data_IF_837743149964
#
_entry.id   IF_837743149964
#
_cell.length_a   1.000
_cell.length_b   1.000
_cell.length_c   1.000
_cell.angle_alpha   90.00
_cell.angle_beta   90.00
_cell.angle_gamma   90.00
#
_symmetry.space_group_name_H-M   'P 1'
#
loop_
_entity.id
_entity.type
_entity.pdbx_description
1 polymer ?
#
# COMPACT_ATOMS: atom_id res chain seq x y z
N UNK A 1 -63.47 -0.79 4.12
CA UNK A 1 -64.05 -2.54 4.36
C UNK A 1 -62.94 -2.98 4.88
N UNK A 2 -62.34 -3.45 6.10
CA UNK A 2 -63.37 -4.31 7.22
C UNK A 2 -62.29 -4.94 7.70
N UNK A 3 -61.91 -4.82 8.73
CA UNK A 3 -62.63 -5.34 10.19
C UNK A 3 -61.56 -6.82 10.16
N UNK A 4 -60.89 -7.88 10.85
CA UNK A 4 -61.28 -7.47 12.59
C UNK A 4 -59.90 -8.47 13.17
N UNK A 5 -59.17 -8.37 13.72
CA UNK A 5 -59.13 -8.58 15.57
C UNK A 5 -59.51 -10.45 15.62
N UNK A 6 -58.43 -11.13 16.41
CA UNK A 6 -57.94 -11.88 17.34
C UNK A 6 -57.13 -11.92 18.74
N UNK A 7 -57.83 -11.65 19.81
CA UNK A 7 -57.07 -11.51 21.63
C UNK A 7 -56.46 -13.12 21.74
N UNK A 8 -55.88 -13.51 22.57
CA UNK A 8 -55.40 -13.99 23.32
C UNK A 8 -54.35 -14.72 23.60
N UNK A 9 -53.58 -14.34 24.69
CA UNK A 9 -54.46 -14.31 26.10
C UNK A 9 -54.09 -16.08 27.17
N UNK A 10 -53.32 -15.92 27.85
CA UNK A 10 -52.49 -16.96 28.91
C UNK A 10 -51.82 -16.75 29.70
N UNK A 11 -51.31 -16.38 30.45
CA UNK A 11 -50.51 -15.84 31.86
C UNK A 11 -50.10 -17.66 32.57
N UNK A 12 -48.80 -18.04 32.90
CA UNK A 12 -48.81 -18.97 33.89
C UNK A 12 -47.24 -18.16 34.83
N UNK A 13 -47.32 -17.90 35.83
CA UNK A 13 -46.51 -17.53 36.68
C UNK A 13 -45.81 -18.74 38.05
N UNK A 14 -43.92 -17.79 38.09
CA UNK A 14 -43.74 -18.89 38.76
C UNK A 14 -42.28 -19.51 39.16
N UNK A 15 -41.42 -18.83 40.24
CA UNK A 15 -40.45 -19.09 40.80
C UNK A 15 -38.82 -18.71 41.05
N UNK A 16 -38.87 -17.78 41.82
CA UNK A 16 -37.51 -17.95 42.61
C UNK A 16 -36.58 -18.83 42.58
N UNK A 17 -35.18 -18.46 42.12
CA UNK A 17 -34.46 -17.79 43.37
C UNK A 17 -32.99 -17.84 43.33
N UNK A 18 -31.65 -16.94 43.84
CA UNK A 18 -30.98 -16.84 44.03
C UNK A 18 -29.58 -16.59 43.27
N UNK A 19 -29.10 -15.82 43.74
CA UNK A 19 -27.54 -15.76 44.16
C UNK A 19 -26.45 -15.62 43.89
N UNK A 20 -25.55 -14.73 43.40
CA UNK A 20 -24.10 -14.85 43.18
C UNK A 20 -23.69 -13.84 42.21
N UNK A 21 -22.96 -12.80 43.03
CA UNK A 21 -22.66 -12.11 42.55
C UNK A 21 -21.21 -12.93 41.87
N UNK A 22 -20.81 -11.91 41.08
CA UNK A 22 -18.76 -12.45 40.18
C UNK A 22 -18.60 -11.42 39.40
N UNK A 23 -18.40 -10.19 39.82
CA UNK A 23 -17.53 -9.56 39.15
C UNK A 23 -16.11 -10.34 38.52
N UNK A 24 -15.84 -10.18 37.22
CA UNK A 24 -15.04 -10.78 36.42
C UNK A 24 -14.81 -10.02 35.36
N UNK A 25 -14.61 -8.76 34.94
CA UNK A 25 -13.88 -7.98 33.88
C UNK A 25 -12.55 -8.84 33.27
N UNK A 26 -13.35 -9.94 32.55
CA UNK A 26 -11.92 -10.44 31.61
C UNK A 26 -11.69 -9.25 30.22
N UNK A 27 -10.63 -8.33 31.03
CA UNK A 27 -10.13 -8.14 29.69
C UNK A 27 -10.04 -8.80 28.65
N UNK A 28 -10.68 -8.67 27.73
CA UNK A 28 -9.80 -9.28 26.48
C UNK A 28 -8.25 -9.19 26.04
N UNK A 29 -7.73 -9.50 26.56
CA UNK A 29 -6.14 -9.31 26.31
C UNK A 29 -5.78 -9.78 24.49
N UNK A 30 -6.48 -9.23 23.24
CA UNK A 30 -6.44 -9.28 22.46
C UNK A 30 -4.63 -9.49 22.03
N UNK A 31 -4.02 -10.34 22.01
CA UNK A 31 -2.76 -10.77 21.43
C UNK A 31 -2.50 -10.30 19.92
N UNK A 32 -1.99 -9.21 20.23
CA UNK A 32 -1.58 -8.27 19.05
C UNK A 32 -0.68 -9.27 17.99
N UNK A 33 -0.93 -9.85 16.89
CA UNK A 33 -0.25 -10.73 16.05
C UNK A 33 0.34 -9.43 15.58
N UNK A 34 1.78 -9.66 15.63
CA UNK A 34 2.17 -8.76 14.93
C UNK A 34 2.67 -8.98 13.56
N UNK A 35 3.11 -8.36 13.10
CA UNK A 35 2.79 -8.42 11.39
C UNK A 35 3.30 -10.19 11.38
N UNK A 36 3.05 -10.58 9.84
CA UNK A 36 3.37 -12.46 10.17
C UNK A 36 4.70 -12.06 9.54
N UNK A 37 5.71 -12.80 9.78
CA UNK A 37 7.34 -12.97 9.35
C UNK A 37 7.56 -13.01 7.54
N UNK A 38 8.03 -12.25 7.29
CA UNK A 38 7.52 -12.39 5.61
C UNK A 38 8.45 -13.65 5.36
N UNK A 39 8.04 -15.18 5.01
CA UNK A 39 8.71 -16.19 4.69
C UNK A 39 9.67 -16.31 3.82
N UNK A 40 10.42 -16.70 3.33
CA UNK A 40 11.29 -17.09 2.41
C UNK A 40 10.35 -17.56 1.37
N UNK A 41 9.58 -18.85 1.53
CA UNK A 41 8.63 -18.78 0.62
C UNK A 41 7.94 -17.96 -0.12
N UNK A 42 7.05 -16.94 0.57
CA UNK A 42 6.66 -15.49 -0.17
C UNK A 42 7.92 -15.15 -0.85
N UNK A 43 8.85 -14.85 -0.33
CA UNK A 43 9.81 -13.73 -1.32
C UNK A 43 10.38 -14.49 -2.42
N UNK A 44 9.89 -15.83 -2.40
CA UNK A 44 10.83 -16.74 -3.79
C UNK A 44 9.65 -16.47 -4.97
N UNK A 45 7.86 -16.96 -4.18
CA UNK A 45 7.08 -16.51 -5.10
C UNK A 45 6.66 -15.14 -5.91
N UNK A 46 6.98 -14.43 -4.79
CA UNK A 46 6.92 -12.74 -5.44
C UNK A 46 8.21 -12.29 -6.71
N UNK A 47 9.35 -13.26 -5.93
CA UNK A 47 10.88 -12.78 -7.04
C UNK A 47 10.36 -13.29 -8.53
N UNK A 48 9.56 -15.12 -8.21
CA UNK A 48 8.90 -15.69 -9.74
C UNK A 48 8.70 -14.86 -10.42
N UNK A 49 7.24 -14.27 -9.87
CA UNK A 49 6.30 -13.74 -10.33
C UNK A 49 7.19 -12.67 -11.36
N UNK A 50 7.72 -11.72 -10.77
CA UNK A 50 8.61 -10.58 -10.72
C UNK A 50 9.19 -10.74 -12.22
N UNK A 51 9.66 -11.73 -12.07
CA UNK A 51 10.51 -12.39 -13.28
C UNK A 51 9.84 -12.51 -14.25
N UNK A 52 8.88 -13.26 -14.24
CA UNK A 52 7.80 -13.38 -15.35
C UNK A 52 6.69 -12.15 -15.55
N UNK A 53 6.59 -10.86 -15.05
CA UNK A 53 5.88 -9.59 -15.50
C UNK A 53 5.33 -9.24 -16.69
N UNK A 54 6.59 -9.46 -17.64
CA UNK A 54 6.46 -9.29 -19.04
C UNK A 54 5.69 -10.18 -19.41
N UNK A 55 5.61 -11.32 -19.54
CA UNK A 55 4.50 -12.33 -20.01
C UNK A 55 3.67 -12.41 -19.41
N UNK A 56 3.36 -12.62 -18.04
CA UNK A 56 1.90 -12.68 -17.61
C UNK A 56 1.70 -11.54 -16.25
N UNK A 57 1.82 -10.37 -16.71
CA UNK A 57 1.30 -9.38 -15.70
C UNK A 57 0.34 -9.16 -14.94
N UNK A 58 -0.62 -9.95 -15.28
CA UNK A 58 -1.83 -10.13 -14.60
C UNK A 58 -1.99 -10.91 -13.31
N UNK A 59 -0.96 -11.89 -13.28
CA UNK A 59 -0.31 -12.95 -12.49
C UNK A 59 0.31 -12.12 -11.64
N UNK A 60 1.22 -11.49 -12.08
CA UNK A 60 2.36 -11.10 -11.31
C UNK A 60 1.59 -10.14 -10.22
N UNK A 61 1.08 -9.28 -10.81
CA UNK A 61 0.11 -7.90 -9.78
C UNK A 61 -0.94 -8.35 -8.83
N UNK A 62 -2.05 -9.48 -9.56
CA UNK A 62 -2.46 -10.20 -8.66
C UNK A 62 -1.82 -10.53 -7.26
N UNK A 63 -0.54 -11.20 -7.58
CA UNK A 63 -0.15 -11.92 -6.37
C UNK A 63 0.60 -10.30 -5.55
N UNK A 64 1.05 -9.29 -6.11
CA UNK A 64 2.24 -8.42 -5.56
C UNK A 64 0.62 -8.01 -4.42
N UNK A 65 -0.82 -7.61 -5.21
CA UNK A 65 -1.97 -6.82 -4.90
C UNK A 65 -2.62 -8.00 -3.32
N UNK A 66 -2.17 -9.14 -3.54
CA UNK A 66 -2.90 -9.92 -1.97
C UNK A 66 -1.63 -9.95 -0.58
N UNK A 67 -0.51 -9.57 -1.55
CA UNK A 67 0.52 -9.56 -0.39
C UNK A 67 0.24 -8.26 0.11
N UNK A 68 0.08 -7.40 -0.45
CA UNK A 68 0.20 -5.93 0.07
C UNK A 68 -1.24 -5.56 1.00
N UNK A 69 -2.34 -6.62 0.47
CA UNK A 69 -3.45 -6.39 1.42
C UNK A 69 -3.13 -6.99 2.41
N UNK A 70 -2.64 -8.07 2.25
CA UNK A 70 -1.87 -8.81 3.70
C UNK A 70 -1.00 -7.85 4.72
N UNK A 71 -0.33 -7.31 4.22
CA UNK A 71 0.61 -6.50 4.97
C UNK A 71 -0.63 -5.26 5.30
N UNK A 72 -1.23 -4.57 4.96
CA UNK A 72 -1.78 -3.53 5.63
C UNK A 72 -2.99 -4.15 6.52
N UNK A 73 -3.43 -5.23 6.52
CA UNK A 73 -4.48 -5.83 6.97
C UNK A 73 -3.73 -6.42 8.76
N UNK A 74 -2.47 -6.40 8.36
CA UNK A 74 -1.61 -6.75 9.08
C UNK A 74 -1.03 -5.64 10.27
N UNK A 75 -1.17 -4.20 9.53
CA UNK A 75 -1.01 -3.47 10.63
C UNK A 75 -2.12 -2.28 10.72
N UNK A 76 -3.19 -2.46 10.39
CA UNK A 76 -4.03 -1.99 10.38
C UNK A 76 -5.34 -2.59 10.70
N UNK A 77 -5.34 -3.87 10.76
CA UNK A 77 -6.92 -4.63 10.96
C UNK A 77 -7.40 -5.19 9.73
N UNK A 78 -8.47 -5.49 9.44
CA UNK A 78 -9.38 -5.55 8.76
C UNK A 78 -9.88 -4.21 8.28
N UNK A 79 -9.62 -4.96 6.68
CA UNK A 79 -10.27 -3.58 5.81
C UNK A 79 -11.94 -3.65 5.48
N UNK A 80 -12.68 -4.77 5.72
CA UNK A 80 -13.72 -4.80 5.60
C UNK A 80 -14.74 -3.51 6.18
N UNK A 81 -15.38 -2.86 5.06
CA UNK A 81 -16.24 -1.65 5.05
C UNK A 81 -14.97 -0.31 5.76
N UNK A 82 -13.65 -0.15 4.94
CA UNK A 82 -13.02 0.44 5.66
C UNK A 82 -12.99 1.40 3.56
N UNK A 83 -12.75 2.97 4.48
CA UNK A 83 -11.88 3.27 2.54
C UNK A 83 -10.71 3.54 3.18
N UNK A 84 -10.75 2.82 1.21
CA UNK A 84 -9.00 2.91 1.06
C UNK A 84 -9.08 3.49 -0.28
N UNK A 85 -8.07 4.33 -0.43
CA UNK A 85 -7.67 5.32 -1.64
C UNK A 85 -6.25 4.61 -1.89
N UNK A 86 -6.20 4.37 -3.36
CA UNK A 86 -5.31 3.91 -4.18
C UNK A 86 -4.71 5.24 -4.97
N UNK A 87 -3.51 5.24 -4.75
CA UNK A 87 -2.77 6.35 -5.41
C UNK A 87 -2.08 5.87 -6.33
N UNK A 88 -1.76 6.35 -7.75
CA UNK A 88 -1.25 5.90 -8.16
C UNK A 88 -1.35 4.08 -8.99
N UNK A 89 -2.67 3.45 -8.48
CA UNK A 89 -2.50 2.18 -8.75
C UNK A 89 -2.75 1.62 -10.31
N UNK A 90 -2.82 2.39 -11.10
CA UNK A 90 -2.28 1.94 -12.68
C UNK A 90 -3.46 1.12 -13.11
N UNK A 91 -2.87 0.05 -13.46
CA UNK A 91 -4.35 -1.06 -13.91
C UNK A 91 -5.66 -1.44 -12.66
N UNK A 92 -5.39 -0.76 -11.42
CA UNK A 92 -6.60 -1.14 -10.18
C UNK A 92 -6.21 -2.52 -9.51
N UNK A 93 -5.23 -3.50 -9.94
CA UNK A 93 -5.15 -4.83 -9.38
C UNK A 93 -4.81 -4.64 -7.97
N UNK A 94 -4.71 -3.56 -6.93
CA UNK A 94 -4.41 -3.32 -5.42
C UNK A 94 -5.88 -2.94 -5.05
N UNK A 95 -6.61 -1.96 -5.92
CA UNK A 95 -7.34 -1.51 -5.17
C UNK A 95 -8.80 -2.53 -5.79
N UNK A 96 -8.75 -3.44 -6.60
CA UNK A 96 -9.37 -4.45 -6.86
C UNK A 96 -10.03 -5.23 -6.04
N UNK A 97 -8.29 -6.21 -4.97
CA UNK A 97 -7.90 -6.89 -3.90
C UNK A 97 -8.54 -6.12 -2.97
N UNK A 98 -8.44 -5.00 -2.59
CA UNK A 98 -9.39 -4.35 -1.15
C UNK A 98 -10.72 -4.58 -1.57
N UNK A 99 -11.01 -4.61 -2.62
CA UNK A 99 -12.59 -4.37 -3.05
C UNK A 99 -12.87 -6.27 -2.49
N UNK A 100 -12.53 -6.74 -3.27
CA UNK A 100 -12.42 -8.94 -3.02
C UNK A 100 -12.73 -8.86 -1.32
N UNK A 101 -12.16 -7.85 -0.42
CA UNK A 101 -11.88 -7.67 1.35
C UNK A 101 -12.98 -6.86 1.71
N UNK A 102 -13.56 -6.29 0.97
CA UNK A 102 -15.23 -5.75 1.72
C UNK A 102 -15.12 -4.41 1.45
N UNK A 103 -14.05 -3.77 1.02
CA UNK A 103 -13.30 -2.32 1.41
C UNK A 103 -13.82 -1.18 0.43
N UNK A 104 -14.15 -0.07 0.90
CA UNK A 104 -14.74 0.73 -0.01
C UNK A 104 -13.59 1.56 -0.76
N UNK A 105 -12.95 0.65 -1.91
CA UNK A 105 -11.78 0.91 -2.75
C UNK A 105 -11.68 1.75 -3.88
N UNK A 106 -11.14 3.38 -3.97
CA UNK A 106 -11.54 4.30 -5.11
C UNK A 106 -9.58 4.57 -5.13
N UNK A 107 -9.30 4.25 -6.73
CA UNK A 107 -8.48 4.49 -7.65
C UNK A 107 -8.44 5.46 -7.96
N UNK A 108 -6.95 6.43 -7.56
CA UNK A 108 -6.58 7.65 -8.44
C UNK A 108 -5.32 7.38 -9.27
N UNK A 109 -5.22 7.99 -10.50
CA UNK A 109 -4.42 7.34 -11.46
C UNK A 109 -3.96 8.90 -12.69
N UNK A 110 -3.03 9.35 -12.39
CA UNK A 110 -3.05 10.47 -12.86
C UNK A 110 -3.12 10.51 -14.36
N UNK A 111 -2.16 9.48 -14.99
CA UNK A 111 -2.43 9.03 -16.76
C UNK A 111 -3.18 7.88 -16.80
N UNK A 112 -4.84 8.15 -17.34
CA UNK A 112 -5.10 7.36 -18.30
C UNK A 112 -4.91 6.09 -19.11
N UNK A 113 -3.78 6.45 -19.85
CA UNK A 113 -3.42 5.21 -20.76
C UNK A 113 -2.89 4.02 -19.57
N UNK A 114 -2.50 4.10 -18.55
CA UNK A 114 -2.41 3.31 -17.44
C UNK A 114 -3.64 2.48 -16.93
N UNK A 115 -4.23 3.03 -16.54
CA UNK A 115 -5.85 2.26 -16.37
C UNK A 115 -6.53 1.58 -17.25
N UNK A 116 -5.73 1.11 -18.39
CA UNK A 116 -5.79 0.64 -19.40
C UNK A 116 -6.93 0.55 -20.08
N UNK A 117 -7.40 -0.10 -21.13
CA UNK A 117 -9.33 -0.15 -22.05
C UNK A 117 -9.98 0.06 -21.50
N UNK A 118 -9.87 -0.73 -20.48
CA UNK A 118 -11.63 -1.36 -19.37
C UNK A 118 -11.25 -0.98 -17.89
N UNK A 119 -11.26 0.67 -17.78
CA UNK A 119 -10.79 1.18 -16.46
C UNK A 119 -11.57 0.50 -15.27
N UNK A 120 -11.00 0.12 -13.33
CA UNK A 120 -11.88 -0.48 -12.70
C UNK A 120 -12.96 0.47 -12.70
N UNK A 121 -13.89 0.09 -11.80
CA UNK A 121 -15.09 0.80 -11.89
C UNK A 121 -14.54 1.87 -10.48
N UNK A 122 -14.89 3.31 -10.54
CA UNK A 122 -14.57 4.19 -9.82
C UNK A 122 -13.36 4.47 -10.08
N UNK A 123 -12.53 4.54 -10.67
CA UNK A 123 -11.09 5.16 -11.10
C UNK A 123 -11.35 6.85 -11.27
N UNK A 124 -10.76 7.29 -10.91
CA UNK A 124 -10.57 9.15 -11.04
C UNK A 124 -9.03 9.30 -11.48
N UNK A 125 -9.04 10.03 -12.48
CA UNK A 125 -8.16 10.73 -13.17
C UNK A 125 -7.92 11.81 -12.22
N UNK A 126 -6.50 11.77 -11.79
CA UNK A 126 -6.04 12.80 -10.68
C UNK A 126 -5.06 13.40 -10.39
N UNK A 127 -4.43 14.29 -10.32
CA UNK A 127 -3.39 14.48 -9.40
C UNK A 127 -2.89 14.60 -8.58
N UNK A 128 -1.91 13.04 -8.05
CA UNK A 128 -1.30 12.64 -6.95
C UNK A 128 -0.33 13.61 -5.53
N UNK A 129 -0.57 14.96 -6.34
CA UNK A 129 -0.64 15.94 -5.25
C UNK A 129 -1.54 17.04 -5.12
N UNK A 130 -2.83 17.06 -5.59
CA UNK A 130 -3.48 17.37 -5.09
C UNK A 130 -4.99 16.94 -5.35
N UNK A 131 -5.37 15.88 -4.69
CA UNK A 131 -6.76 15.20 -4.73
C UNK A 131 -8.00 15.22 -4.55
N UNK A 132 -8.65 15.56 -5.42
CA UNK A 132 -10.19 15.61 -5.31
C UNK A 132 -10.76 15.34 -4.28
N UNK A 133 -10.25 15.01 -2.57
CA UNK A 133 -10.80 14.50 -1.40
C UNK A 133 -10.93 15.13 -0.24
N UNK A 134 -11.34 15.59 0.36
CA UNK A 134 -11.70 16.08 2.01
C UNK A 134 -10.22 15.07 2.44
N UNK A 135 -9.86 16.48 3.17
CA UNK A 135 -8.84 16.45 4.51
C UNK A 135 -9.54 15.05 5.41
N UNK A 136 -9.33 13.97 5.73
CA UNK A 136 -9.03 12.55 6.66
C UNK A 136 -10.13 11.88 6.25
N UNK A 137 -10.45 11.64 5.04
CA UNK A 137 -11.54 10.69 4.39
C UNK A 137 -11.19 8.97 3.92
N UNK A 138 -10.07 8.62 4.31
CA UNK A 138 -9.19 7.45 3.86
C UNK A 138 -8.67 6.84 5.56
N UNK A 139 -9.29 5.90 5.63
CA UNK A 139 -8.84 4.72 6.60
C UNK A 139 -7.49 4.43 6.56
N UNK A 140 -7.28 3.72 5.02
CA UNK A 140 -6.07 3.75 4.35
C UNK A 140 -5.24 4.40 3.05
N UNK A 141 -4.77 5.11 3.24
CA UNK A 141 -3.90 5.82 2.03
C UNK A 141 -2.55 4.32 1.48
N UNK A 142 -3.11 4.43 0.18
CA UNK A 142 -2.16 3.04 0.08
C UNK A 142 -1.71 4.04 -1.86
N UNK A 143 0.06 3.55 -1.62
CA UNK A 143 0.80 4.22 -3.17
C UNK A 143 1.82 2.80 -3.24
N UNK A 144 1.94 2.30 -4.12
CA UNK A 144 2.67 1.41 -4.65
C UNK A 144 3.59 1.64 -5.78
N UNK A 145 4.76 1.95 -5.40
CA UNK A 145 5.70 2.07 -6.54
C UNK A 145 5.61 3.47 -7.44
N UNK A 146 5.25 4.41 -6.69
CA UNK A 146 4.98 5.67 -7.16
C UNK A 146 5.53 7.02 -6.75
N UNK A 147 6.28 6.52 -5.31
CA UNK A 147 7.36 7.55 -5.64
C UNK A 147 8.35 7.82 -6.36
N UNK A 148 8.80 6.92 -6.86
CA UNK A 148 9.72 7.20 -7.84
C UNK A 148 10.14 7.71 -9.39
N UNK A 149 8.46 7.76 -9.24
CA UNK A 149 7.75 8.76 -10.70
C UNK A 149 7.20 9.98 -10.06
N UNK A 150 7.47 10.33 -8.67
CA UNK A 150 7.29 11.82 -8.58
C UNK A 150 8.13 13.05 -8.27
N UNK A 151 8.53 14.25 -9.11
CA UNK A 151 8.62 14.88 -8.95
C UNK A 151 9.21 15.54 -7.30
N UNK A 152 8.82 15.88 -6.95
CA UNK A 152 8.37 16.12 -5.54
C UNK A 152 7.60 15.30 -4.32
N UNK A 153 8.78 14.39 -3.65
CA UNK A 153 8.30 13.28 -2.66
C UNK A 153 7.71 13.80 -1.71
N UNK A 154 7.90 15.25 -1.31
CA UNK A 154 7.66 15.91 0.05
C UNK A 154 6.04 16.35 -0.17
N UNK A 155 6.07 17.23 -1.31
CA UNK A 155 4.29 17.61 -1.76
C UNK A 155 3.56 16.43 -1.61
N UNK A 156 3.95 15.46 -2.41
CA UNK A 156 3.15 14.36 -2.10
C UNK A 156 2.84 13.33 -1.10
N UNK A 157 3.77 13.12 -0.49
CA UNK A 157 3.52 12.92 0.60
C UNK A 157 2.25 13.73 2.22
N UNK A 158 2.71 15.17 1.51
CA UNK A 158 2.01 16.10 2.72
C UNK A 158 0.62 15.50 1.98
N UNK A 159 0.45 15.16 0.54
CA UNK A 159 -0.85 14.78 0.45
C UNK A 159 -1.68 13.71 0.74
N UNK A 160 -0.68 12.33 0.43
CA UNK A 160 -1.10 11.04 1.46
C UNK A 160 -1.82 11.22 2.81
N UNK A 161 -1.07 12.08 4.06
CA UNK A 161 -0.73 12.47 4.61
C UNK A 161 -2.10 13.24 4.66
N UNK A 162 -2.72 14.03 4.29
CA UNK A 162 -3.80 15.01 4.62
C UNK A 162 -5.25 14.06 4.22
N UNK A 163 -5.19 13.64 3.46
CA UNK A 163 -6.24 12.27 2.84
C UNK A 163 -6.59 11.37 4.15
N UNK A 164 -5.43 10.94 4.58
CA UNK A 164 -5.68 9.87 5.57
C UNK A 164 -6.27 10.02 7.10
N UNK A 165 -7.34 9.73 7.58
CA UNK A 165 -7.78 10.03 8.74
C UNK A 165 -6.69 10.67 9.93
N UNK A 166 -7.23 10.82 10.88
CA UNK A 166 -6.19 11.05 11.96
C UNK A 166 -6.53 9.21 12.62
N UNK A 167 -4.90 8.66 12.98
CA UNK A 167 -4.84 7.30 13.35
C UNK A 167 -4.73 6.31 11.87
N UNK A 168 -5.18 7.01 10.76
CA UNK A 168 -5.50 6.12 9.52
C UNK A 168 -4.03 5.69 9.19
N UNK A 169 -3.50 4.57 8.51
CA UNK A 169 -2.29 3.87 7.64
C UNK A 169 -2.22 4.56 6.68
N UNK A 170 -0.80 4.81 6.38
CA UNK A 170 -0.37 5.34 5.22
C UNK A 170 0.73 4.03 4.58
N UNK A 171 0.68 3.34 3.48
CA UNK A 171 1.30 2.57 2.95
C UNK A 171 1.86 2.96 2.09
N UNK A 172 2.93 3.17 1.56
CA UNK A 172 3.86 3.79 0.92
C UNK A 172 5.26 2.73 0.47
N UNK A 173 5.36 2.53 -1.18
CA UNK A 173 6.71 1.53 -1.29
C UNK A 173 6.95 2.33 -2.40
N UNK A 174 8.24 1.98 -3.09
CA UNK A 174 8.74 2.51 -3.86
C UNK A 174 10.27 1.77 -4.29
N UNK A 175 10.74 1.74 -5.47
CA UNK A 175 11.99 1.12 -5.84
C UNK A 175 13.18 2.25 -5.66
N UNK A 176 13.99 1.59 -5.19
CA UNK A 176 15.05 2.37 -4.23
C UNK A 176 16.51 2.75 -5.81
N UNK A 177 16.51 3.87 -5.98
CA UNK A 177 17.27 3.90 -7.51
C UNK A 177 19.00 3.43 -7.58
N UNK A 178 19.31 3.25 -6.41
CA UNK A 178 20.86 2.67 -6.36
C UNK A 178 20.24 0.78 -6.28
N UNK A 179 19.24 0.67 -6.31
CA UNK A 179 18.65 -1.16 -6.61
C UNK A 179 19.17 -1.75 -7.90
N UNK A 180 19.26 -2.48 -8.06
CA UNK A 180 19.76 -3.21 -9.37
C UNK A 180 18.41 -2.87 -10.38
N UNK A 181 17.67 -2.63 -9.75
CA UNK A 181 15.82 -2.73 -10.77
C UNK A 181 15.74 -0.99 -11.01
N UNK A 182 16.33 -0.17 -10.05
CA UNK A 182 16.24 1.13 -9.73
C UNK A 182 16.00 1.96 -11.47
N UNK A 183 16.78 1.97 -12.63
CA UNK A 183 16.75 2.33 -13.56
C UNK A 183 15.38 1.59 -14.94
N UNK A 184 14.49 1.08 -14.06
CA UNK A 184 13.05 0.33 -14.32
C UNK A 184 13.58 -0.36 -15.72
N UNK A 185 13.11 -0.53 -16.71
CA UNK A 185 13.15 -1.06 -18.38
C UNK A 185 14.65 -1.40 -18.66
N UNK A 186 15.79 -0.18 -18.36
CA UNK A 186 17.25 0.12 -18.85
C UNK A 186 17.88 -0.31 -17.08
N UNK A 187 17.76 -0.80 -16.31
CA UNK A 187 18.11 -1.73 -15.65
C UNK A 187 19.01 -2.88 -16.02
N UNK A 188 20.55 -3.10 -15.33
CA UNK A 188 21.08 -2.29 -14.42
C UNK A 188 21.72 -1.28 -15.10
N UNK A 189 21.85 -1.01 -16.45
CA UNK A 189 22.44 0.07 -17.26
C UNK A 189 22.49 1.41 -16.24
N UNK A 190 21.94 1.39 -15.40
CA UNK A 190 21.61 3.20 -14.90
C UNK A 190 22.91 3.73 -14.23
N UNK A 191 23.63 2.56 -13.63
CA UNK A 191 24.73 2.53 -13.19
C UNK A 191 25.69 3.51 -14.06
N UNK A 192 26.05 3.07 -15.19
CA UNK A 192 26.77 4.18 -16.02
C UNK A 192 26.48 5.38 -16.76
N UNK A 193 25.13 5.82 -16.26
CA UNK A 193 24.58 7.26 -16.74
C UNK A 193 22.72 7.02 -17.36
N UNK A 194 22.07 7.86 -17.11
CA UNK A 194 20.77 7.61 -17.32
C UNK A 194 21.00 7.33 -19.13
N UNK A 195 21.44 8.24 -19.74
CA UNK A 195 21.62 8.35 -21.25
C UNK A 195 22.18 7.39 -22.05
N UNK A 196 23.19 6.85 -21.57
CA UNK A 196 23.50 5.49 -22.09
C UNK A 196 22.70 4.28 -21.65
N UNK A 197 22.61 4.36 -20.96
CA UNK A 197 21.61 3.28 -20.74
C UNK A 197 19.83 2.98 -21.39
N UNK A 198 19.32 4.31 -21.89
CA UNK A 198 18.51 4.34 -22.37
C UNK A 198 18.59 4.77 -24.27
N UNK A 199 20.21 4.93 -24.51
CA UNK A 199 20.36 4.47 -25.70
C UNK A 199 20.74 3.14 -25.83
N UNK A 200 20.93 2.44 -24.86
CA UNK A 200 21.74 1.36 -25.08
C UNK A 200 20.49 0.29 -25.17
N UNK A 201 19.00 0.59 -24.36
CA UNK A 201 17.50 -0.15 -24.70
C UNK A 201 17.35 -0.13 -25.94
N UNK A 202 16.85 1.17 -26.20
CA UNK A 202 16.51 1.85 -27.66
C UNK A 202 17.61 0.61 -28.92
N UNK A 203 18.55 0.64 -28.83
CA UNK A 203 19.75 0.04 -29.79
C UNK A 203 19.39 -1.42 -29.62
N UNK A 204 18.65 -2.11 -28.53
CA UNK A 204 18.59 -3.43 -27.83
C UNK A 204 17.24 -3.78 -28.45
N UNK A 205 15.75 -3.02 -28.17
CA UNK A 205 14.72 -3.07 -27.93
C UNK A 205 14.09 -2.96 -29.75
N UNK A 206 15.18 -1.84 -30.41
CA UNK A 206 13.92 -0.66 -31.13
C UNK A 206 12.91 0.09 -31.07
N UNK A 207 12.76 -0.28 -29.79
CA UNK A 207 11.77 0.54 -29.13
C UNK A 207 12.32 2.10 -27.85
N UNK A 208 11.72 2.98 -27.95
CA UNK A 208 11.95 4.19 -26.89
C UNK A 208 11.61 3.41 -25.79
N UNK A 209 12.63 3.99 -23.95
CA UNK A 209 11.91 3.21 -23.50
C UNK A 209 10.73 4.24 -22.64
N UNK A 210 10.13 3.72 -22.04
CA UNK A 210 9.25 4.00 -21.31
C UNK A 210 9.49 5.21 -20.11
N UNK A 211 10.57 5.02 -19.27
CA UNK A 211 11.02 6.24 -18.52
C UNK A 211 12.39 6.96 -19.15
N UNK A 212 11.90 7.89 -18.43
CA UNK A 212 13.15 9.30 -18.82
C UNK A 212 13.16 9.86 -17.32
N UNK A 213 14.78 9.92 -16.88
CA UNK A 213 14.94 10.30 -15.69
C UNK A 213 15.15 11.97 -15.61
N UNK A 214 14.47 12.25 -14.64
CA UNK A 214 13.96 13.91 -14.35
C UNK A 214 12.78 14.11 -15.06
N UNK A 215 12.05 13.26 -15.71
CA UNK A 215 10.80 13.70 -16.66
C UNK A 215 9.21 12.68 -15.52
N UNK A 216 9.55 11.60 -15.55
CA UNK A 216 8.90 10.08 -15.06
C UNK A 216 9.25 9.13 -14.03
N UNK A 217 10.72 9.09 -13.99
CA UNK A 217 11.72 8.45 -13.20
C UNK A 217 12.26 9.31 -12.53
N UNK A 218 12.80 9.27 -11.39
CA UNK A 218 13.52 10.01 -10.03
C UNK A 218 14.23 9.28 -9.45
N UNK A 219 15.47 9.67 -9.05
CA UNK A 219 16.72 9.41 -8.35
C UNK A 219 16.19 9.21 -6.96
N UNK A 220 15.01 8.60 -6.27
CA UNK A 220 14.73 8.04 -4.92
C UNK A 220 15.82 7.73 -4.73
N UNK A 221 16.15 7.85 -3.11
CA UNK A 221 17.18 7.61 -2.32
C UNK A 221 16.39 7.15 -1.10
N UNK A 222 16.75 5.79 0.00
CA UNK A 222 16.09 5.30 0.97
C UNK A 222 16.39 6.71 1.98
N UNK A 223 17.54 6.88 2.21
CA UNK A 223 18.43 7.18 3.13
C UNK A 223 17.60 8.67 3.20
N UNK A 224 17.53 9.50 1.87
CA UNK A 224 16.83 10.14 1.98
C UNK A 224 15.45 10.46 2.42
N UNK A 225 14.60 9.84 1.85
CA UNK A 225 12.96 9.59 2.19
C UNK A 225 12.93 9.16 3.84
N UNK A 226 14.05 8.43 4.24
CA UNK A 226 13.76 8.08 6.01
C UNK A 226 13.92 9.62 6.66
N UNK A 227 15.01 10.30 6.24
CA UNK A 227 15.29 10.85 6.90
C UNK A 227 14.03 12.39 6.96
N UNK A 228 13.38 12.39 5.73
CA UNK A 228 12.22 13.31 5.34
C UNK A 228 11.33 12.73 6.57
N UNK A 229 10.84 11.88 6.24
CA UNK A 229 9.49 11.21 7.01
C UNK A 229 10.24 11.28 8.61
N UNK A 230 10.99 11.08 8.66
CA UNK A 230 11.37 11.03 10.52
C UNK A 230 11.58 12.09 10.85
N UNK A 231 11.55 13.66 9.99
CA UNK A 231 11.30 15.09 10.28
C UNK A 231 9.87 15.35 10.70
N UNK A 232 9.22 15.01 10.03
CA UNK A 232 7.35 15.12 10.25
C UNK A 232 6.67 14.89 12.05
N UNK A 233 6.09 15.30 12.67
CA UNK A 233 5.53 15.58 13.49
C UNK A 233 4.38 15.03 13.39
N UNK A 234 3.76 15.29 11.97
CA UNK A 234 2.02 14.54 11.95
C UNK A 234 2.10 12.85 11.64
N UNK A 235 2.96 12.16 11.08
CA UNK A 235 2.94 10.95 11.13
C UNK A 235 4.46 9.84 11.78
N UNK A 236 3.97 9.20 12.17
CA UNK A 236 4.94 8.02 12.73
C UNK A 236 5.50 6.50 12.27
N UNK A 237 6.80 5.94 12.31
CA UNK A 237 6.73 5.03 11.27
C UNK A 237 6.13 3.93 12.03
N UNK A 238 5.52 3.10 11.60
CA UNK A 238 5.17 1.70 11.82
C UNK A 238 5.89 0.64 11.80
N UNK A 239 6.45 0.58 10.17
CA UNK A 239 7.37 -0.18 9.71
C UNK A 239 8.02 0.87 8.76
N UNK A 240 10.10 0.53 8.70
CA UNK A 240 10.21 0.45 7.69
C UNK A 240 11.21 -0.57 7.10
N UNK A 241 10.62 -0.99 5.75
CA UNK A 241 11.44 -2.84 5.46
C UNK A 241 11.35 -2.60 4.16
N UNK A 242 12.46 -3.79 3.64
CA UNK A 242 12.36 -4.18 2.24
C UNK A 242 11.06 -4.97 2.18
N UNK A 243 10.66 -4.79 0.76
CA UNK A 243 9.37 -5.71 0.35
C UNK A 243 9.49 -6.76 0.38
N UNK A 244 10.37 -7.05 -0.37
CA UNK A 244 10.44 -8.56 -0.78
C UNK A 244 11.43 -9.59 -0.40
N UNK A 245 12.29 -8.76 0.72
CA UNK A 245 13.29 -10.08 1.64
C UNK A 245 12.29 -10.18 2.67
N UNK A 246 12.78 -11.52 2.85
CA UNK A 246 11.66 -12.16 4.05
C UNK A 246 12.05 -11.74 5.40
N UNK A 247 13.76 -12.18 5.69
CA UNK A 247 13.80 -11.45 7.28
C UNK A 247 15.53 -10.70 7.01
N UNK A 248 15.79 -10.19 8.06
CA UNK A 248 16.95 -8.83 8.07
C UNK A 248 16.78 -7.74 7.16
N UNK A 249 14.94 -8.08 6.62
CA UNK A 249 14.55 -6.53 6.01
C UNK A 249 14.46 -5.93 6.59
N UNK A 250 14.27 -5.28 8.14
CA UNK A 250 13.94 -4.09 8.61
C UNK A 250 15.97 -3.63 9.13
N UNK A 251 16.65 -4.54 9.75
CA UNK A 251 18.04 -4.66 10.00
C UNK A 251 19.09 -4.11 8.55
N UNK A 252 18.43 -4.57 7.24
CA UNK A 252 18.90 -3.77 6.11
C UNK A 252 18.57 -2.62 5.86
N UNK A 253 17.26 -2.11 5.70
CA UNK A 253 16.57 -1.21 5.85
C UNK A 253 17.52 0.24 7.26
N UNK A 254 17.29 -0.37 8.27
CA UNK A 254 18.41 0.53 9.28
C UNK A 254 19.71 0.68 8.76
N UNK A 255 20.82 -0.14 7.90
CA UNK A 255 22.33 -0.47 7.71
C UNK A 255 22.43 1.32 6.59
N UNK A 256 23.16 2.01 7.10
CA UNK A 256 23.32 3.45 6.28
C UNK A 256 24.77 2.71 5.06
N UNK A 257 24.04 3.10 4.03
CA UNK A 257 24.92 2.63 2.91
C UNK A 257 24.56 1.47 2.57
N UNK A 258 24.26 0.40 3.13
CA UNK A 258 24.08 -0.90 2.22
C UNK A 258 22.95 -1.13 1.93
N UNK A 259 21.57 -0.06 2.40
CA UNK A 259 19.93 -0.23 2.59
C UNK A 259 20.12 0.21 1.02
N UNK A 260 20.92 1.19 0.72
CA UNK A 260 20.67 1.77 -0.87
C UNK A 260 20.96 0.59 -1.99
N UNK A 261 21.65 -0.16 -1.61
CA UNK A 261 21.89 -1.64 -2.92
C UNK A 261 21.02 -2.69 -2.53
N UNK A 262 21.28 -2.96 -1.01
CA UNK A 262 20.34 -4.23 -0.58
C UNK A 262 18.88 -4.02 -0.36
N UNK A 263 18.28 -3.71 -0.20
CA UNK A 263 16.50 -3.01 -0.09
C UNK A 263 16.64 -2.25 -1.36
N UNK A 264 15.99 -3.50 -2.40
CA UNK A 264 15.83 -3.39 -3.94
C UNK A 264 13.85 -2.50 -4.06
N UNK A 265 13.19 -2.34 -3.58
CA UNK A 265 11.78 -1.71 -2.67
C UNK A 265 11.84 -1.18 -1.16
N UNK A 266 11.87 -0.28 -1.18
CA UNK A 266 11.48 -0.04 0.40
C UNK A 266 10.23 0.25 0.31
N UNK A 267 9.92 -0.81 1.28
CA UNK A 267 8.19 -0.62 2.10
C UNK A 267 7.89 0.08 3.63
N UNK A 268 7.38 1.11 3.32
CA UNK A 268 7.06 2.04 4.54
C UNK A 268 5.47 1.92 4.82
N UNK A 269 5.43 1.85 6.13
CA UNK A 269 3.88 1.77 6.72
C UNK A 269 4.15 2.78 7.65
N UNK A 270 3.10 3.44 7.52
CA UNK A 270 2.97 4.99 8.62
C UNK A 270 1.68 5.48 9.17
N UNK A 271 1.38 5.80 10.24
CA UNK A 271 0.51 6.16 11.26
C UNK A 271 0.25 7.60 11.18
N UNK A 272 -0.92 8.13 10.51
CA UNK A 272 -1.46 9.49 10.64
C UNK A 272 -1.20 9.54 12.21
N UNK A 273 -0.60 10.67 12.96
CA UNK A 273 -0.61 11.43 13.89
C UNK A 273 -2.07 12.28 14.56
N UNK A 274 -3.06 11.94 15.49
CA UNK A 274 -3.66 12.46 16.11
C UNK A 274 -3.49 14.08 16.15
N UNK A 275 -4.10 14.93 15.50
CA UNK A 275 -3.88 16.76 15.83
C UNK A 275 -3.76 16.81 16.74
#
# INVERSE_FOLDING_TARGET
>A
MGAGVGVGGGAGAGGRSGGGAGDGTRAHGGTRAGPKDPSVRRSLALFRAFLHERDDPGACYTLLARDAADQVEAAYGAVEGRTVVDIGGGGGYFTEEFRRRGAHAYLFEPDRRELGPEPPAQAVVADGYLMPLADGVADVCFSSNVLEHVADPQTFLSELVRVTRPGGLIYVSFTNWLSPWGGHEWAPWHYFGAERARARYRRRTGRPAKHTLGENLFAVHIGTTLRQVRARDDITIVSARSRYWPFLAEAVAKAPGLREFATWNLLLILRRCPP
#
